data_IF_050414782290
#
_entry.id   IF_050414782290
#
_cell.length_a   1.000
_cell.length_b   1.000
_cell.length_c   1.000
_cell.angle_alpha   90.00
_cell.angle_beta   90.00
_cell.angle_gamma   90.00
#
_symmetry.space_group_name_H-M   'P 1'
#
loop_
_entity.id
_entity.type
_entity.pdbx_description
1 polymer ?
#
# COMPACT_ATOMS: atom_id res chain seq x y z
N UNK A 1 -81.78 -35.63 16.85
CA UNK A 1 -81.21 -34.45 16.41
C UNK A 1 -81.39 -34.07 14.95
N UNK A 2 -81.82 -33.40 14.40
CA UNK A 2 -82.21 -33.40 12.72
C UNK A 2 -81.25 -32.66 11.96
N UNK A 3 -80.18 -33.41 10.61
CA UNK A 3 -79.35 -32.94 10.19
C UNK A 3 -79.20 -31.61 10.24
N UNK A 4 -80.71 -30.79 9.30
CA UNK A 4 -80.49 -29.34 9.87
C UNK A 4 -79.77 -28.91 10.73
N UNK A 5 -79.83 -29.20 11.82
CA UNK A 5 -79.46 -28.24 12.96
C UNK A 5 -78.00 -28.18 12.84
N UNK A 6 -77.24 -29.60 12.51
CA UNK A 6 -75.72 -29.79 12.67
C UNK A 6 -75.31 -28.89 11.64
N UNK A 7 -76.12 -28.98 10.19
CA UNK A 7 -75.62 -28.27 8.78
C UNK A 7 -75.43 -26.82 9.26
N UNK A 8 -76.73 -26.08 9.67
CA UNK A 8 -76.81 -24.71 10.95
C UNK A 8 -75.36 -24.67 11.76
N UNK A 9 -75.39 -25.42 12.30
CA UNK A 9 -74.07 -25.21 13.73
C UNK A 9 -72.96 -25.06 12.59
N UNK A 10 -72.11 -26.22 11.41
CA UNK A 10 -71.24 -26.10 11.10
C UNK A 10 -71.27 -25.08 9.79
N UNK A 11 -72.37 -24.37 9.48
CA UNK A 11 -72.28 -22.78 8.77
C UNK A 11 -71.48 -21.30 9.86
N UNK A 12 -72.46 -21.13 10.61
CA UNK A 12 -72.18 -20.79 11.96
C UNK A 12 -70.78 -21.03 12.48
N UNK A 13 -70.08 -22.05 12.77
CA UNK A 13 -68.62 -22.39 12.94
C UNK A 13 -67.79 -21.79 11.58
N UNK A 14 -68.06 -21.87 10.03
CA UNK A 14 -67.19 -21.72 9.48
C UNK A 14 -67.30 -20.12 9.17
N UNK A 15 -68.15 -19.47 9.30
CA UNK A 15 -68.37 -17.87 9.34
C UNK A 15 -67.76 -17.12 10.81
N UNK A 16 -67.94 -17.78 11.89
CA UNK A 16 -67.13 -16.58 13.13
C UNK A 16 -65.04 -17.80 12.96
N UNK A 17 -65.03 -18.46 12.41
CA UNK A 17 -63.35 -18.83 11.76
C UNK A 17 -63.12 -17.85 10.66
N UNK A 18 -63.99 -17.42 9.66
CA UNK A 18 -63.87 -16.80 8.37
C UNK A 18 -63.44 -15.19 9.19
N UNK A 19 -64.40 -14.78 10.30
CA UNK A 19 -64.13 -13.50 10.61
C UNK A 19 -63.04 -13.54 11.77
N UNK A 20 -62.75 -14.22 12.24
CA UNK A 20 -61.45 -14.24 12.70
C UNK A 20 -60.22 -14.26 12.17
N UNK A 21 -60.12 -14.99 11.21
CA UNK A 21 -59.12 -14.67 10.38
C UNK A 21 -59.02 -13.68 9.17
N UNK A 22 -59.78 -13.43 9.05
CA UNK A 22 -60.10 -11.46 8.61
C UNK A 22 -59.09 -10.53 9.28
N UNK A 23 -60.07 -10.62 10.72
CA UNK A 23 -59.82 -9.68 12.03
C UNK A 23 -57.78 -10.20 12.22
N UNK A 24 -57.61 -11.06 12.35
CA UNK A 24 -55.93 -11.74 12.60
C UNK A 24 -54.85 -11.27 11.38
N UNK A 25 -55.73 -11.07 9.93
CA UNK A 25 -54.47 -10.63 8.61
C UNK A 25 -54.68 -8.90 8.62
N UNK A 26 -55.97 -8.24 8.96
CA UNK A 26 -56.17 -7.12 9.04
C UNK A 26 -54.74 -6.59 10.31
N UNK A 27 -54.93 -7.24 11.47
CA UNK A 27 -53.78 -6.55 12.64
C UNK A 27 -52.66 -6.87 12.36
N UNK A 28 -51.85 -8.06 11.29
CA UNK A 28 -50.98 -8.32 10.80
C UNK A 28 -50.70 -7.69 9.52
N UNK A 29 -51.18 -6.95 8.77
CA UNK A 29 -50.90 -6.06 8.10
C UNK A 29 -50.57 -4.40 8.42
N UNK A 30 -51.48 -4.26 9.31
CA UNK A 30 -51.44 -2.65 10.36
C UNK A 30 -50.33 -2.80 10.72
N UNK A 31 -49.45 -4.17 11.72
CA UNK A 31 -48.13 -4.31 12.00
C UNK A 31 -47.17 -4.21 11.53
N UNK A 32 -46.92 -5.12 10.04
CA UNK A 32 -46.26 -4.52 9.19
C UNK A 32 -46.05 -3.33 8.55
N UNK A 33 -46.85 -2.28 8.33
CA UNK A 33 -47.49 -0.80 7.95
C UNK A 33 -46.65 0.10 8.93
N UNK A 34 -46.65 -0.50 10.11
CA UNK A 34 -46.00 0.47 11.25
C UNK A 34 -44.69 0.44 11.22
N UNK A 35 -43.97 -1.39 11.29
CA UNK A 35 -42.79 -1.53 10.89
C UNK A 35 -42.00 -0.70 10.04
N UNK A 36 -42.82 -1.24 8.86
CA UNK A 36 -41.71 -0.05 7.60
C UNK A 36 -42.03 0.98 7.96
N UNK A 37 -42.77 1.77 8.86
CA UNK A 37 -43.06 3.09 8.67
C UNK A 37 -41.62 3.40 9.81
N UNK A 38 -41.46 2.78 10.98
CA UNK A 38 -40.44 2.61 11.67
C UNK A 38 -39.34 3.15 11.06
N UNK A 39 -39.18 1.70 10.75
CA UNK A 39 -37.47 1.67 9.42
C UNK A 39 -37.58 2.76 8.69
N UNK A 40 -38.40 3.62 8.05
CA UNK A 40 -38.17 4.47 7.19
C UNK A 40 -37.89 5.81 7.80
N UNK A 41 -38.51 6.14 8.92
CA UNK A 41 -37.87 7.05 9.97
C UNK A 41 -37.00 6.68 10.40
N UNK A 42 -36.23 6.00 11.01
CA UNK A 42 -35.06 5.06 11.29
C UNK A 42 -33.79 5.84 10.35
N UNK A 43 -34.31 5.57 9.37
CA UNK A 43 -33.26 5.62 7.93
C UNK A 43 -32.98 6.86 7.97
N UNK A 44 -34.49 8.18 7.61
CA UNK A 44 -34.21 9.44 7.79
C UNK A 44 -33.87 10.10 8.67
N UNK A 45 -33.78 9.58 9.92
CA UNK A 45 -33.05 10.32 11.36
C UNK A 45 -31.62 10.13 11.36
N UNK A 46 -30.88 9.00 10.61
CA UNK A 46 -29.79 8.55 10.70
C UNK A 46 -28.97 9.19 9.36
N UNK A 47 -30.00 9.43 8.30
CA UNK A 47 -29.74 10.41 7.16
C UNK A 47 -29.16 12.24 7.45
N UNK A 48 -29.99 12.18 8.37
CA UNK A 48 -30.46 13.72 8.95
C UNK A 48 -29.14 14.12 10.03
N UNK A 49 -28.57 12.95 11.21
CA UNK A 49 -28.15 12.89 12.25
C UNK A 49 -26.06 13.18 11.34
N UNK A 50 -26.29 12.04 9.84
CA UNK A 50 -25.19 11.63 9.35
C UNK A 50 -24.84 13.61 8.60
N UNK A 51 -25.82 14.12 8.46
CA UNK A 51 -25.69 15.80 7.55
C UNK A 51 -25.74 16.62 8.50
N UNK A 52 -26.02 16.50 9.59
CA UNK A 52 -26.12 17.97 10.49
C UNK A 52 -24.47 17.59 11.16
N UNK A 53 -23.93 16.18 11.37
CA UNK A 53 -22.49 16.14 11.71
C UNK A 53 -21.38 16.51 10.42
N UNK A 54 -21.86 16.87 9.35
CA UNK A 54 -21.23 17.39 8.58
C UNK A 54 -21.16 18.76 8.30
N UNK A 55 -22.56 19.57 8.78
CA UNK A 55 -22.38 20.95 8.95
C UNK A 55 -21.90 21.68 9.96
N UNK A 56 -21.27 20.81 11.49
CA UNK A 56 -20.95 21.30 12.55
C UNK A 56 -19.43 21.76 12.55
N UNK A 57 -18.76 20.77 11.63
CA UNK A 57 -17.30 20.63 11.09
C UNK A 57 -16.85 20.76 9.94
N UNK A 58 -16.98 22.06 10.14
CA UNK A 58 -16.48 22.91 8.18
C UNK A 58 -14.98 23.16 7.59
N UNK A 59 -14.10 23.01 9.17
CA UNK A 59 -12.77 23.22 9.18
C UNK A 59 -12.28 21.90 8.97
N UNK A 60 -13.04 20.32 9.30
CA UNK A 60 -12.02 19.16 8.66
C UNK A 60 -12.22 18.74 7.57
N UNK A 61 -13.23 19.10 6.94
CA UNK A 61 -13.78 18.68 5.71
C UNK A 61 -12.90 18.82 4.22
N UNK A 62 -12.46 19.91 4.26
CA UNK A 62 -10.97 20.08 3.35
C UNK A 62 -9.74 20.00 3.54
N UNK A 63 -9.31 18.74 4.63
CA UNK A 63 -8.40 18.44 4.16
C UNK A 63 -8.57 16.85 3.42
N UNK A 64 -8.93 17.47 2.00
CA UNK A 64 -8.81 16.87 0.66
C UNK A 64 -7.87 15.62 1.02
N UNK A 65 -7.84 14.63 0.92
CA UNK A 65 -6.83 13.61 1.53
C UNK A 65 -5.81 13.52 0.39
N UNK A 66 -4.70 14.59 0.35
CA UNK A 66 -4.28 14.70 -0.65
C UNK A 66 -3.15 13.07 -0.98
N UNK A 67 -3.35 12.53 -2.10
CA UNK A 67 -2.84 11.13 -2.70
C UNK A 67 -1.32 11.89 -2.81
N UNK A 68 -0.33 10.85 -2.13
CA UNK A 68 1.10 11.42 -2.32
C UNK A 68 1.90 10.23 -2.91
N UNK A 69 2.55 10.53 -4.02
CA UNK A 69 3.71 9.31 -4.46
C UNK A 69 4.97 9.67 -4.48
N UNK A 70 5.75 9.43 -3.84
CA UNK A 70 7.40 9.34 -4.08
C UNK A 70 8.20 8.94 -5.54
N UNK A 71 8.72 9.50 -6.09
CA UNK A 71 9.44 9.04 -6.93
C UNK A 71 10.65 8.06 -6.35
N UNK A 72 10.91 6.95 -7.02
CA UNK A 72 11.83 5.85 -6.83
C UNK A 72 12.79 5.57 -7.45
N UNK A 73 14.20 5.66 -7.30
CA UNK A 73 14.95 5.72 -8.14
C UNK A 73 15.61 4.49 -8.10
N UNK A 74 16.11 3.84 -9.31
CA UNK A 74 16.26 2.61 -10.07
C UNK A 74 17.73 2.45 -8.53
N UNK A 75 17.76 0.87 -8.36
CA UNK A 75 19.14 0.54 -7.62
C UNK A 75 20.31 0.55 -8.33
N UNK A 76 20.21 -0.04 -9.37
CA UNK A 76 21.73 0.04 -10.16
C UNK A 76 21.59 0.75 -11.08
N UNK A 77 22.71 1.70 -11.28
CA UNK A 77 24.09 2.32 -11.37
C UNK A 77 24.01 2.16 -13.05
N UNK A 78 24.07 1.26 -13.48
CA UNK A 78 24.23 1.38 -15.04
C UNK A 78 23.01 1.70 -15.46
N UNK A 79 21.76 1.51 -14.93
CA UNK A 79 20.37 1.87 -15.53
C UNK A 79 20.02 3.09 -14.85
N UNK A 80 20.97 3.61 -14.30
CA UNK A 80 20.16 5.53 -13.07
C UNK A 80 20.13 6.28 -14.84
N UNK A 81 20.62 6.25 -15.40
CA UNK A 81 21.07 7.58 -16.12
C UNK A 81 19.57 7.69 -17.13
N UNK A 82 19.64 6.07 -18.03
CA UNK A 82 18.15 6.31 -18.74
C UNK A 82 16.66 6.34 -18.12
N UNK A 83 16.68 6.28 -17.01
CA UNK A 83 15.60 6.40 -16.00
C UNK A 83 15.67 8.07 -15.13
N UNK A 84 16.77 8.36 -15.15
CA UNK A 84 16.84 9.79 -14.37
C UNK A 84 16.27 10.82 -15.40
N UNK A 85 16.63 10.66 -16.88
CA UNK A 85 16.21 11.37 -18.25
C UNK A 85 14.00 11.22 -18.12
N UNK A 86 13.48 10.02 -18.05
CA UNK A 86 12.36 9.41 -17.97
C UNK A 86 11.70 9.87 -16.68
N UNK A 87 12.35 10.17 -15.76
CA UNK A 87 12.14 10.97 -14.13
C UNK A 87 12.15 12.36 -14.03
N UNK A 88 13.24 13.19 -14.34
CA UNK A 88 13.29 14.36 -14.79
C UNK A 88 11.79 14.73 -15.78
N UNK A 89 12.24 14.13 -17.03
CA UNK A 89 11.10 14.72 -17.93
C UNK A 89 9.34 14.20 -17.28
N UNK A 90 9.24 13.57 -16.23
CA UNK A 90 7.76 13.40 -15.47
C UNK A 90 7.51 14.45 -14.81
N UNK A 91 8.66 14.41 -13.93
CA UNK A 91 8.64 15.85 -13.18
C UNK A 91 8.14 16.82 -13.48
N UNK A 92 8.97 17.00 -14.78
CA UNK A 92 8.75 18.36 -15.55
C UNK A 92 7.69 18.79 -16.37
N UNK A 93 6.89 17.76 -16.52
CA UNK A 93 5.51 17.28 -17.19
C UNK A 93 4.34 17.91 -15.69
N UNK A 94 4.39 16.83 -14.64
CA UNK A 94 4.03 17.17 -13.64
C UNK A 94 3.71 18.79 -13.55
N UNK A 95 5.15 19.65 -13.40
CA UNK A 95 5.28 21.05 -13.05
C UNK A 95 4.16 22.01 -14.08
N UNK A 96 4.42 21.34 -15.47
CA UNK A 96 3.61 22.00 -16.33
C UNK A 96 1.91 21.85 -16.35
N UNK A 97 1.72 20.43 -15.67
CA UNK A 97 0.18 20.09 -15.71
C UNK A 97 -0.34 20.49 -14.60
N UNK A 98 0.73 20.89 -13.25
CA UNK A 98 0.05 20.92 -12.10
C UNK A 98 1.06 22.27 -12.37
N UNK A 99 1.16 23.43 -12.21
CA UNK A 99 2.11 24.68 -12.11
C UNK A 99 1.67 25.18 -10.28
N UNK A 100 0.24 24.73 -9.63
CA UNK A 100 0.18 25.71 -8.49
C UNK A 100 0.54 24.53 -7.17
N UNK A 101 1.19 23.57 -7.77
CA UNK A 101 2.08 22.19 -7.08
C UNK A 101 3.16 22.09 -6.83
N UNK A 102 3.17 22.55 -5.24
CA UNK A 102 5.16 22.39 -4.93
C UNK A 102 5.60 20.85 -4.61
N UNK A 103 6.54 20.36 -5.22
CA UNK A 103 7.25 19.13 -5.36
C UNK A 103 8.59 19.61 -4.72
N UNK A 104 8.61 18.41 -3.82
CA UNK A 104 9.89 18.34 -2.41
C UNK A 104 11.12 17.72 -2.93
N UNK A 105 12.12 18.01 -2.50
CA UNK A 105 13.46 17.47 -2.73
C UNK A 105 13.54 15.96 -3.12
N UNK A 106 12.38 15.31 -2.41
CA UNK A 106 12.34 13.95 -2.92
C UNK A 106 11.66 13.51 -4.39
N UNK A 107 11.21 14.17 -4.58
CA UNK A 107 10.34 13.97 -6.22
C UNK A 107 9.31 13.66 -5.56
N UNK A 108 8.52 13.76 -4.74
CA UNK A 108 7.24 13.80 -4.00
C UNK A 108 6.13 14.85 -4.67
N UNK A 109 5.11 13.90 -5.81
CA UNK A 109 3.98 14.36 -6.46
C UNK A 109 2.76 14.10 -5.83
N UNK A 110 1.72 15.25 -5.58
CA UNK A 110 0.36 15.39 -4.79
C UNK A 110 -0.64 15.60 -5.68
N UNK A 111 -1.54 14.81 -5.37
CA UNK A 111 -2.56 14.81 -6.61
C UNK A 111 -4.03 14.89 -5.46
N UNK A 112 -4.95 15.67 -6.40
CA UNK A 112 -6.30 16.08 -5.25
C UNK A 112 -7.10 14.73 -5.03
N UNK A 113 -6.90 13.74 -6.21
CA UNK A 113 -7.99 12.55 -6.62
C UNK A 113 -7.30 11.61 -7.26
N UNK A 114 -7.59 10.46 -7.03
CA UNK A 114 -6.82 9.03 -7.44
C UNK A 114 -7.28 9.11 -9.26
N UNK A 115 -8.07 9.72 -9.50
CA UNK A 115 -8.57 9.68 -11.31
C UNK A 115 -7.67 10.76 -11.82
N UNK A 116 -7.51 11.84 -11.31
CA UNK A 116 -6.25 12.99 -11.48
C UNK A 116 -4.66 12.21 -11.51
N UNK A 117 -4.38 11.22 -10.65
CA UNK A 117 -2.94 10.45 -10.22
C UNK A 117 -3.16 9.46 -11.72
N UNK A 118 -4.29 8.87 -11.63
CA UNK A 118 -4.38 7.59 -12.79
C UNK A 118 -4.33 8.42 -14.13
N UNK A 119 -4.80 9.41 -14.43
CA UNK A 119 -4.64 9.93 -15.48
C UNK A 119 -3.30 10.45 -16.02
N UNK A 120 -2.45 10.69 -15.12
CA UNK A 120 -1.57 11.90 -15.05
C UNK A 120 -0.47 10.44 -15.48
N UNK A 121 0.21 9.57 -15.09
CA UNK A 121 0.59 8.31 -15.02
C UNK A 121 0.59 7.76 -15.84
N UNK A 122 -0.84 7.61 -16.58
CA UNK A 122 -1.52 6.16 -18.26
C UNK A 122 -1.09 7.40 -18.98
N UNK A 123 -0.50 8.83 -18.93
CA UNK A 123 -0.61 10.00 -20.16
C UNK A 123 1.14 9.15 -20.03
N UNK A 124 2.12 9.19 -18.99
CA UNK A 124 3.30 9.47 -18.92
C UNK A 124 3.83 8.12 -19.37
N UNK A 125 2.91 6.72 -18.77
CA UNK A 125 3.00 5.29 -19.38
C UNK A 125 3.02 5.34 -20.97
N UNK A 126 1.85 5.89 -21.74
CA UNK A 126 1.92 5.95 -22.97
C UNK A 126 2.80 6.93 -24.12
N UNK A 127 3.20 7.41 -23.33
CA UNK A 127 4.28 8.35 -23.90
C UNK A 127 5.70 7.35 -23.70
N UNK A 128 6.09 5.81 -23.05
CA UNK A 128 6.83 4.87 -22.74
C UNK A 128 8.04 5.24 -21.70
N UNK A 129 7.65 6.17 -20.86
CA UNK A 129 8.77 6.47 -20.19
C UNK A 129 8.74 5.16 -19.00
N UNK A 130 9.86 5.13 -18.62
CA UNK A 130 9.96 4.44 -17.16
C UNK A 130 9.63 5.01 -16.03
N UNK A 131 9.10 4.37 -15.01
CA UNK A 131 9.34 5.30 -13.54
C UNK A 131 8.97 4.03 -12.66
N UNK A 132 8.69 4.47 -11.75
CA UNK A 132 8.93 3.86 -10.41
C UNK A 132 8.00 4.64 -9.10
N UNK A 133 6.54 4.75 -8.64
CA UNK A 133 6.34 5.60 -8.09
C UNK A 133 5.75 5.09 -6.56
N UNK A 134 5.97 5.92 -5.70
CA UNK A 134 5.41 4.50 -4.60
C UNK A 134 4.63 5.79 -3.84
N UNK A 135 3.38 5.31 -3.47
CA UNK A 135 2.54 6.21 -2.73
C UNK A 135 3.04 6.31 -1.10
N UNK A 136 2.94 7.58 -0.59
CA UNK A 136 3.39 7.77 0.66
C UNK A 136 2.07 8.31 1.62
N UNK A 137 2.52 7.66 2.95
CA UNK A 137 1.18 8.55 4.05
C UNK A 137 2.04 9.77 4.09
N UNK A 138 0.83 10.84 5.16
CA UNK A 138 1.56 12.26 5.92
C UNK A 138 2.65 12.14 6.35
N UNK A 139 3.08 10.98 6.87
CA UNK A 139 4.06 10.95 7.49
C UNK A 139 5.74 10.67 6.85
N UNK A 140 5.62 10.31 5.43
CA UNK A 140 6.48 9.98 4.14
C UNK A 140 6.45 8.87 4.02
N UNK A 141 5.81 7.60 4.92
CA UNK A 141 6.60 6.28 4.74
C UNK A 141 5.35 6.18 3.73
N UNK A 142 6.15 4.78 3.10
CA UNK A 142 5.76 3.82 2.17
C UNK A 142 4.80 3.13 2.36
N UNK A 143 3.53 3.20 1.61
CA UNK A 143 1.94 2.56 1.42
C UNK A 143 2.20 1.30 1.24
N UNK A 144 3.33 0.98 0.42
CA UNK A 144 3.34 -0.51 -0.45
C UNK A 144 2.20 -0.42 -1.51
N UNK A 145 1.28 0.56 -2.13
CA UNK A 145 1.30 0.88 -3.59
C UNK A 145 2.22 1.51 -4.56
N UNK A 146 2.00 1.21 -5.47
CA UNK A 146 3.43 1.79 -6.88
C UNK A 146 2.24 1.73 -7.78
N UNK A 147 2.73 2.68 -8.25
CA UNK A 147 2.89 3.19 -10.13
C UNK A 147 3.69 2.59 -10.73
N UNK A 148 3.72 1.68 -12.07
CA UNK A 148 5.17 1.59 -12.16
C UNK A 148 4.90 1.24 -14.16
N UNK A 149 5.95 1.76 -14.75
CA UNK A 149 5.67 1.76 -16.06
C UNK A 149 7.32 1.16 -16.49
N UNK A 150 7.02 0.08 -17.26
CA UNK A 150 8.76 -0.65 -17.73
C UNK A 150 9.17 0.64 -18.97
N UNK A 151 8.30 1.74 -19.83
CA UNK A 151 8.37 1.90 -21.41
C UNK A 151 8.07 0.93 -22.16
N UNK A 152 6.80 0.24 -22.06
CA UNK A 152 6.19 -0.86 -23.06
C UNK A 152 4.69 0.26 -23.23
N UNK A 153 5.01 1.44 -22.85
CA UNK A 153 2.89 2.05 -22.94
C UNK A 153 2.08 1.35 -22.17
N UNK A 154 2.81 0.43 -20.97
CA UNK A 154 1.54 -0.07 -20.29
C UNK A 154 1.80 0.97 -18.52
N UNK A 155 0.87 0.91 -18.07
CA UNK A 155 0.47 1.59 -16.76
C UNK A 155 0.32 0.46 -15.65
N UNK A 156 1.40 0.14 -14.54
CA UNK A 156 0.85 -1.46 -13.82
C UNK A 156 0.79 -0.66 -12.09
N UNK A 157 -0.29 -0.82 -12.17
CA UNK A 157 -0.50 -0.20 -10.69
C UNK A 157 -1.03 -1.50 -9.63
N UNK A 158 -0.82 -0.78 -8.18
CA UNK A 158 -0.98 -2.41 -7.45
C UNK A 158 0.54 -2.27 -5.85
N UNK A 159 0.36 -3.73 -5.52
CA UNK A 159 1.63 -3.87 -4.94
C UNK A 159 2.70 -4.11 -5.62
N UNK A 160 4.31 -4.40 -5.50
CA UNK A 160 4.88 -4.99 -5.80
C UNK A 160 4.30 -6.49 -6.60
N UNK A 161 3.98 -7.48 -5.70
CA UNK A 161 3.33 -8.62 -6.04
C UNK A 161 2.30 -8.80 -7.05
N UNK A 162 1.85 -7.76 -7.40
CA UNK A 162 0.66 -7.99 -7.69
C UNK A 162 1.15 -6.98 -9.53
N UNK A 163 2.38 -6.30 -9.49
CA UNK A 163 2.84 -5.65 -10.81
C UNK A 163 3.75 -6.83 -11.51
N UNK A 164 4.66 -7.59 -10.59
CA UNK A 164 5.04 -8.90 -11.03
C UNK A 164 4.21 -9.53 -11.69
N UNK A 165 3.14 -10.03 -11.47
CA UNK A 165 2.10 -11.30 -11.99
C UNK A 165 1.94 -10.28 -13.02
N UNK A 166 0.99 -8.77 -13.16
CA UNK A 166 0.81 -8.54 -14.44
C UNK A 166 1.61 -8.29 -15.45
N UNK A 167 2.98 -8.05 -15.05
CA UNK A 167 4.00 -7.86 -16.07
C UNK A 167 4.36 -9.19 -16.77
N UNK A 168 4.08 -10.19 -16.09
CA UNK A 168 4.48 -11.96 -16.24
C UNK A 168 3.45 -12.33 -17.15
N UNK A 169 2.09 -11.70 -16.69
CA UNK A 169 0.83 -11.72 -17.81
C UNK A 169 1.09 -11.22 -19.37
N UNK A 170 1.71 -10.01 -19.42
CA UNK A 170 1.92 -8.96 -20.39
C UNK A 170 3.44 -9.69 -21.20
N UNK A 171 3.75 -10.73 -20.61
CA UNK A 171 4.88 -11.49 -21.69
C UNK A 171 4.85 -11.66 -23.25
N UNK A 172 3.82 -11.51 -23.83
CA UNK A 172 3.29 -11.17 -25.09
C UNK A 172 3.88 -9.81 -25.42
N UNK A 173 3.77 -8.57 -24.73
CA UNK A 173 3.69 -7.22 -25.17
C UNK A 173 4.92 -7.13 -26.76
N UNK A 174 4.45 -5.95 -27.04
CA UNK A 174 5.70 -5.70 -28.32
C UNK A 174 7.02 -5.31 -27.70
N UNK A 175 7.25 -5.51 -26.75
CA UNK A 175 8.69 -5.00 -26.13
C UNK A 175 8.91 -5.64 -24.78
N UNK A 176 9.50 -7.01 -25.17
CA UNK A 176 9.83 -7.98 -24.14
C UNK A 176 11.08 -7.52 -23.42
N UNK A 177 11.96 -6.90 -24.21
CA UNK A 177 13.22 -6.22 -23.75
C UNK A 177 12.73 -5.35 -22.18
N UNK A 178 11.57 -4.51 -22.29
CA UNK A 178 11.19 -3.72 -21.36
C UNK A 178 10.44 -4.90 -20.17
N UNK A 179 9.89 -5.14 -20.46
CA UNK A 179 9.46 -5.99 -19.67
C UNK A 179 10.26 -7.11 -19.01
N UNK A 180 10.82 -7.79 -19.64
CA UNK A 180 12.09 -8.17 -18.76
C UNK A 180 13.18 -7.49 -17.72
N UNK A 181 13.44 -5.96 -17.89
CA UNK A 181 14.26 -4.98 -17.95
C UNK A 181 12.82 -4.73 -15.97
N UNK A 182 12.02 -4.32 -16.22
CA UNK A 182 10.79 -4.07 -15.27
C UNK A 182 10.88 -5.46 -14.24
N UNK A 183 10.45 -6.35 -15.15
CA UNK A 183 11.02 -7.41 -13.84
C UNK A 183 11.72 -8.13 -13.01
N UNK A 184 13.15 -7.37 -13.44
CA UNK A 184 14.41 -7.73 -12.78
C UNK A 184 14.08 -6.28 -11.63
N UNK A 185 13.68 -5.18 -11.83
CA UNK A 185 13.51 -3.86 -11.09
C UNK A 185 12.95 -4.41 -9.49
N UNK A 186 11.37 -4.93 -9.89
CA UNK A 186 10.65 -5.65 -9.05
C UNK A 186 10.53 -6.46 -8.29
N UNK A 187 11.61 -7.43 -8.78
CA UNK A 187 12.52 -8.60 -7.86
C UNK A 187 13.79 -8.20 -6.89
N UNK A 188 14.42 -7.15 -7.55
CA UNK A 188 15.30 -6.42 -6.35
C UNK A 188 14.58 -5.82 -5.81
N UNK A 189 13.40 -4.60 -5.58
CA UNK A 189 12.97 -4.68 -4.57
C UNK A 189 11.95 -5.25 -3.80
N UNK A 190 10.97 -6.20 -4.24
CA UNK A 190 11.16 -7.30 -3.51
C UNK A 190 11.91 -8.53 -2.73
N UNK A 191 12.97 -8.80 -3.32
CA UNK A 191 14.33 -9.34 -2.44
C UNK A 191 15.45 -8.64 -2.88
N UNK A 192 15.77 -7.37 -2.30
CA UNK A 192 16.88 -6.61 -1.56
C UNK A 192 18.08 -7.24 -1.01
N UNK A 193 19.23 -7.63 -2.48
CA UNK A 193 20.30 -8.34 -1.63
C UNK A 193 20.79 -8.00 -1.21
N UNK A 194 21.37 -8.27 0.29
CA UNK A 194 22.39 -7.73 1.07
C UNK A 194 23.67 -7.04 0.69
N UNK A 195 23.18 -6.15 0.74
CA UNK A 195 24.31 -4.88 0.72
C UNK A 195 25.66 -5.75 0.90
N UNK A 196 26.86 -5.55 0.12
CA UNK A 196 28.22 -6.19 0.80
C UNK A 196 28.85 -5.14 1.80
N UNK A 197 28.13 -4.21 2.39
CA UNK A 197 28.63 -3.47 3.32
C UNK A 197 28.19 -4.08 4.63
N UNK A 198 26.64 -4.83 4.12
CA UNK A 198 26.31 -5.47 5.77
C UNK A 198 26.49 -6.59 5.36
N UNK A 199 27.00 -7.21 5.08
CA UNK A 199 27.85 -8.24 5.05
C UNK A 199 29.30 -8.26 5.54
N UNK A 200 29.57 -7.36 5.27
CA UNK A 200 31.50 -7.14 6.23
C UNK A 200 31.20 -7.30 7.34
N UNK A 201 30.02 -6.20 7.88
CA UNK A 201 29.85 -5.80 8.89
C UNK A 201 29.49 -7.47 10.32
N UNK A 202 28.60 -8.09 9.51
CA UNK A 202 28.49 -9.16 10.14
C UNK A 202 29.76 -10.22 9.99
N UNK A 203 30.23 -10.05 9.28
CA UNK A 203 31.50 -10.53 9.62
C UNK A 203 32.33 -10.36 10.17
N UNK A 204 32.53 -9.15 10.42
CA UNK A 204 33.58 -8.95 11.31
C UNK A 204 33.33 -9.17 12.60
N UNK A 205 31.95 -8.40 12.96
CA UNK A 205 31.43 -8.88 14.32
C UNK A 205 31.61 -10.43 14.44
N UNK A 206 31.42 -11.44 13.75
CA UNK A 206 31.32 -12.99 13.93
C UNK A 206 33.12 -12.81 14.46
N UNK A 207 33.76 -12.39 13.47
CA UNK A 207 35.18 -12.15 13.45
C UNK A 207 35.93 -11.96 15.20
N UNK A 208 35.50 -10.57 15.37
CA UNK A 208 35.54 -10.06 16.81
C UNK A 208 34.83 -11.52 18.00
N UNK A 209 33.59 -11.76 17.58
CA UNK A 209 33.76 -12.80 18.62
C UNK A 209 34.17 -14.17 19.20
N UNK A 210 35.35 -15.00 17.62
CA UNK A 210 36.01 -15.14 18.18
C UNK A 210 37.58 -14.74 18.45
N UNK A 211 37.68 -13.82 18.68
CA UNK A 211 38.84 -13.10 19.00
C UNK A 211 38.67 -13.02 21.11
N UNK A 212 37.14 -12.50 21.03
CA UNK A 212 36.83 -12.73 22.67
C UNK A 212 37.01 -13.71 23.10
N UNK A 213 36.90 -14.99 22.66
CA UNK A 213 36.48 -16.41 22.89
C UNK A 213 38.51 -16.95 22.91
N UNK A 214 39.14 -16.54 22.47
CA UNK A 214 40.53 -16.75 22.78
C UNK A 214 41.48 -16.12 23.49
N UNK A 215 40.61 -14.99 24.34
CA UNK A 215 41.13 -14.29 25.27
C UNK A 215 40.95 -14.91 26.69
N UNK A 216 39.87 -16.02 26.74
CA UNK A 216 39.39 -16.46 28.19
C UNK A 216 39.70 -17.76 28.37
N UNK A 217 40.89 -18.69 27.84
CA UNK A 217 41.55 -19.19 27.93
C UNK A 217 42.89 -19.83 28.40
N UNK A 218 43.21 -18.51 28.72
CA UNK A 218 44.89 -18.76 28.63
C UNK A 218 45.18 -17.13 30.08
N UNK A 219 44.25 -17.73 31.05
CA UNK A 219 44.20 -17.03 32.18
C UNK A 219 44.69 -18.37 33.41
N UNK A 220 45.25 -19.29 33.12
CA UNK A 220 45.64 -19.74 34.20
C UNK A 220 47.48 -20.53 33.69
N UNK A 221 48.26 -19.95 34.36
CA UNK A 221 49.78 -20.21 34.51
C UNK A 221 50.56 -19.11 33.48
N UNK A 222 50.86 -18.26 33.91
CA UNK A 222 52.60 -18.00 33.82
C UNK A 222 52.19 -16.55 35.23
N UNK A 223 53.18 -17.01 36.03
CA UNK A 223 53.59 -16.32 36.86
C UNK A 223 55.58 -16.37 36.38
N UNK A 224 56.26 -15.60 36.84
CA UNK A 224 57.88 -15.58 36.30
C UNK A 224 58.36 -14.97 34.85
N UNK A 225 58.58 -13.60 34.79
CA UNK A 225 59.99 -12.85 34.85
C UNK A 225 60.60 -13.35 33.79
N UNK A 226 62.03 -12.49 33.88
CA UNK A 226 61.75 -10.85 33.08
C UNK A 226 62.06 -9.97 32.10
N UNK A 227 62.01 -8.87 32.07
CA UNK A 227 62.12 -7.84 31.49
C UNK A 227 63.80 -7.69 30.30
N UNK A 228 63.72 -6.78 29.29
CA UNK A 228 63.79 -6.71 28.06
C UNK A 228 65.00 -6.53 27.29
N UNK A 229 65.52 -7.29 25.82
CA UNK A 229 66.60 -6.70 24.79
C UNK A 229 66.52 -5.73 24.35
N UNK A 230 66.89 -4.16 24.55
CA UNK A 230 67.03 -4.05 24.06
C UNK A 230 67.83 -3.67 22.37
N UNK A 231 67.01 -3.41 21.15
CA UNK A 231 67.91 -3.40 20.13
C UNK A 231 67.33 -2.19 19.17
N UNK A 232 68.35 -0.85 19.56
CA UNK A 232 68.42 0.45 18.71
C UNK A 232 68.56 -0.06 17.57
N UNK A 233 67.75 1.00 16.19
CA UNK A 233 67.90 0.67 14.82
C UNK A 233 69.13 1.71 14.37
N UNK A 234 70.00 0.92 13.46
CA UNK A 234 70.89 1.98 12.83
C UNK A 234 70.48 2.40 11.33
N UNK A 235 70.55 4.03 11.38
CA UNK A 235 69.84 4.37 10.50
C UNK A 235 71.57 4.50 9.49
N UNK A 236 71.89 4.12 8.42
CA UNK A 236 72.87 4.42 7.31
C UNK A 236 72.47 4.99 6.20
N UNK A 237 73.20 6.15 6.30
CA UNK A 237 73.37 7.28 5.08
C UNK A 237 73.24 6.64 4.24
N UNK A 238 72.51 7.72 2.92
CA UNK A 238 73.02 8.19 1.43
C UNK A 238 74.40 7.52 1.23
N UNK A 239 74.21 7.18 -0.44
CA UNK A 239 74.99 8.03 -1.55
C UNK A 239 74.31 7.69 -2.60
#
# INVERSE_FOLDING_TARGET
MSRERRDQEELKRKAAEEEDAKKKAQIEEEAQRLAEEEKKRALDAKAAEEEEAKKKNPEAEQALEHITYRLLEPLAEDKKKEWKKDADDLVNDYKKQFPDREIDAKGTLVFHSEEEMTKFFTEQAEQKRKFLCAEVDANGKLTGRYQFSCGDGTLYSGTLEQIKEKIQENKTSAYPQQTAAGLAMINNLLNPKPSPVQATQTAKDRLKGLKDTAAAADESLRKDSPTPLSTTPNPLNQH
#
